data_IF_640460081209
#
_entry.id   IF_640460081209
#
_cell.length_a   1.000
_cell.length_b   1.000
_cell.length_c   1.000
_cell.angle_alpha   90.00
_cell.angle_beta   90.00
_cell.angle_gamma   90.00
#
_symmetry.space_group_name_H-M   'P 1'
#
loop_
_entity.id
_entity.type
_entity.pdbx_description
1 polymer ?
#
# COMPACT_ATOMS: atom_id res chain seq x y z
N UNK A 1 -6.34 -3.89 7.47
CA UNK A 1 -6.36 -3.34 6.61
C UNK A 1 -6.98 -3.46 5.78
N UNK A 2 -7.34 -4.62 5.50
CA UNK A 2 -8.15 -4.64 4.24
C UNK A 2 -9.77 -4.32 4.91
N UNK A 3 -10.02 -4.83 5.42
CA UNK A 3 -11.18 -4.20 6.50
C UNK A 3 -11.59 -2.82 6.19
N UNK A 4 -10.47 -2.14 6.50
CA UNK A 4 -10.27 -0.81 7.33
C UNK A 4 -10.73 -0.20 5.52
N UNK A 5 -10.20 -0.35 4.90
CA UNK A 5 -10.06 -0.01 3.44
C UNK A 5 -11.47 -0.68 2.70
N UNK A 6 -12.63 -1.39 2.67
CA UNK A 6 -13.29 -2.31 2.65
C UNK A 6 -12.78 -2.59 1.34
N UNK A 7 -11.72 -3.52 1.07
CA UNK A 7 -11.36 -3.81 -0.14
C UNK A 7 -11.32 -5.19 0.03
N UNK A 8 -11.55 -6.12 -1.16
CA UNK A 8 -11.17 -7.41 -1.49
C UNK A 8 -10.07 -8.19 -1.18
N UNK A 9 -10.49 -9.52 -1.35
CA UNK A 9 -9.13 -10.34 -1.21
C UNK A 9 -8.43 -10.18 -2.47
N UNK A 10 -8.65 -10.18 -4.01
CA UNK A 10 -8.18 -9.69 -4.91
C UNK A 10 -7.22 -8.35 -5.05
N UNK A 11 -7.38 -8.09 -3.92
CA UNK A 11 -6.17 -6.33 -4.27
C UNK A 11 -5.21 -7.06 -3.86
N UNK A 12 -3.76 -6.22 -4.33
CA UNK A 12 -2.50 -6.70 -4.11
C UNK A 12 -2.31 -6.09 -2.27
N UNK A 13 -1.74 -6.81 -1.84
CA UNK A 13 -1.73 -6.69 -0.44
C UNK A 13 -0.24 -5.38 -0.18
N UNK A 14 0.63 -5.55 -1.23
CA UNK A 14 1.53 -4.70 -0.98
C UNK A 14 1.19 -3.37 -1.76
N UNK A 15 0.06 -2.94 -2.27
CA UNK A 15 -0.99 -1.87 -2.44
C UNK A 15 -1.12 -0.90 -1.18
N UNK A 16 -1.86 -1.77 -0.36
CA UNK A 16 -2.13 -1.97 1.11
C UNK A 16 -1.02 -1.07 1.86
N UNK A 17 0.40 -1.54 1.41
CA UNK A 17 1.11 -1.29 2.42
C UNK A 17 2.11 0.16 1.86
N UNK A 18 2.43 0.37 0.24
CA UNK A 18 2.71 1.39 0.08
C UNK A 18 1.45 2.29 0.31
N UNK A 19 0.24 2.44 -0.49
CA UNK A 19 -1.16 3.22 -0.12
C UNK A 19 -1.14 3.70 1.32
N UNK A 20 -1.07 3.18 2.42
CA UNK A 20 -0.81 3.69 3.69
C UNK A 20 0.53 3.58 4.29
N UNK A 21 1.49 3.81 3.70
CA UNK A 21 2.65 4.39 4.38
C UNK A 21 3.50 3.08 5.65
N UNK A 22 2.79 1.88 5.62
CA UNK A 22 3.08 0.69 6.54
C UNK A 22 3.57 -0.27 6.38
N UNK A 23 4.76 -0.41 7.15
CA UNK A 23 5.76 -1.10 7.05
C UNK A 23 5.72 -2.18 7.25
N UNK A 24 5.78 -3.67 6.05
CA UNK A 24 5.61 -4.74 6.67
C UNK A 24 5.66 -5.65 7.78
N UNK A 25 5.29 -6.43 8.70
CA UNK A 25 5.31 -7.35 10.06
C UNK A 25 7.10 -7.41 9.79
N UNK A 26 7.28 -8.51 8.84
CA UNK A 26 8.73 -9.16 8.27
C UNK A 26 9.81 -7.97 9.44
N UNK A 27 9.73 -6.59 8.49
CA UNK A 27 10.58 -5.56 8.70
C UNK A 27 10.49 -5.22 10.47
N UNK A 28 9.17 -4.73 10.54
CA UNK A 28 9.28 -4.79 12.57
C UNK A 28 9.76 -5.67 13.28
N UNK A 29 9.89 -7.19 13.09
CA UNK A 29 10.68 -8.17 13.70
C UNK A 29 11.88 -7.94 13.51
N UNK A 30 12.29 -7.40 12.53
CA UNK A 30 14.10 -7.39 12.31
C UNK A 30 14.23 -6.04 13.09
N UNK A 31 13.69 -5.36 13.20
CA UNK A 31 13.49 -3.70 14.17
C UNK A 31 13.81 -3.95 15.23
N UNK A 32 12.83 -4.64 15.85
CA UNK A 32 12.87 -5.08 17.07
C UNK A 32 13.81 -6.06 17.53
N UNK A 33 14.23 -6.99 17.05
CA UNK A 33 15.32 -7.88 17.40
C UNK A 33 16.89 -7.09 16.96
N UNK A 34 17.16 -6.33 16.18
CA UNK A 34 18.37 -5.73 16.11
C UNK A 34 18.50 -4.63 17.33
N UNK A 35 17.41 -3.92 17.59
CA UNK A 35 17.15 -3.20 18.84
C UNK A 35 17.48 -3.85 20.27
N UNK A 36 17.01 -5.38 20.18
CA UNK A 36 16.77 -6.19 20.96
C UNK A 36 18.50 -6.21 21.43
N UNK A 37 19.22 -6.65 20.46
CA UNK A 37 20.83 -6.59 20.57
C UNK A 37 21.33 -5.38 20.66
N UNK A 38 21.09 -4.62 20.44
CA UNK A 38 21.56 -3.18 20.98
C UNK A 38 21.64 -2.76 22.71
N UNK A 39 20.65 -3.24 22.51
CA UNK A 39 20.03 -3.51 24.14
C UNK A 39 21.25 -3.74 25.17
N UNK A 40 21.02 -5.01 24.54
CA UNK A 40 22.27 -7.00 25.18
C UNK A 40 23.48 -6.04 25.51
N UNK A 41 24.19 -5.53 24.36
CA UNK A 41 25.77 -4.63 24.04
C UNK A 41 25.93 -3.37 25.02
N UNK A 42 24.39 -2.97 25.92
CA UNK A 42 24.78 -1.82 26.54
C UNK A 42 24.08 -1.83 28.05
N UNK A 43 24.02 -3.60 28.17
CA UNK A 43 23.64 -4.12 29.65
C UNK A 43 24.64 -4.57 30.34
N UNK A 44 24.91 -4.69 31.75
CA UNK A 44 26.02 -5.55 32.46
C UNK A 44 26.73 -6.78 32.25
N UNK A 45 28.01 -6.39 31.83
CA UNK A 45 28.54 -7.62 31.18
C UNK A 45 28.30 -8.85 31.80
N UNK A 46 28.01 -8.97 33.62
CA UNK A 46 27.73 -10.00 34.68
C UNK A 46 26.14 -10.53 34.00
N UNK A 47 25.38 -9.40 33.56
CA UNK A 47 23.97 -9.67 33.38
C UNK A 47 23.31 -10.97 32.34
N UNK A 48 22.53 -12.14 33.12
CA UNK A 48 22.33 -13.24 32.55
C UNK A 48 22.65 -13.18 31.17
N UNK A 49 21.52 -12.66 30.46
CA UNK A 49 21.49 -11.95 28.92
C UNK A 49 22.99 -11.51 28.17
N UNK A 50 23.52 -10.76 28.94
CA UNK A 50 24.83 -10.56 28.22
C UNK A 50 25.42 -11.49 28.11
N UNK A 51 25.73 -12.97 29.34
CA UNK A 51 26.47 -13.93 29.27
C UNK A 51 25.83 -14.60 28.32
N UNK A 52 24.84 -15.44 27.85
CA UNK A 52 23.92 -15.53 26.81
C UNK A 52 24.55 -15.33 25.54
N UNK A 53 24.35 -14.07 25.22
CA UNK A 53 25.05 -13.65 23.69
C UNK A 53 26.56 -13.71 23.90
N UNK A 54 27.55 -13.58 24.56
CA UNK A 54 28.67 -14.22 24.35
C UNK A 54 29.09 -15.34 24.32
N UNK A 55 28.69 -16.26 25.13
CA UNK A 55 28.21 -17.40 24.89
C UNK A 55 28.19 -17.77 23.00
N UNK A 56 26.75 -17.51 22.93
CA UNK A 56 26.50 -17.62 21.58
C UNK A 56 27.46 -16.75 20.03
N UNK A 57 28.11 -15.79 21.23
CA UNK A 57 29.09 -15.69 19.99
C UNK A 57 30.13 -16.53 19.94
N UNK A 58 31.17 -17.02 20.71
CA UNK A 58 31.86 -18.08 20.82
C UNK A 58 31.74 -19.54 20.28
N UNK A 59 30.54 -19.87 21.02
CA UNK A 59 30.03 -21.22 20.37
C UNK A 59 28.51 -20.79 19.58
N UNK A 60 28.55 -20.37 18.16
CA UNK A 60 27.45 -20.34 17.33
C UNK A 60 26.64 -22.15 17.16
N UNK A 61 25.20 -21.93 17.08
CA UNK A 61 24.10 -23.27 16.44
C UNK A 61 23.53 -22.00 15.85
N UNK A 62 23.46 -23.06 14.88
CA UNK A 62 21.93 -22.94 13.84
C UNK A 62 20.70 -22.12 13.99
N UNK A 63 20.35 -22.24 15.31
CA UNK A 63 18.95 -21.02 15.84
C UNK A 63 19.04 -20.28 16.57
N UNK A 64 20.63 -19.44 16.76
CA UNK A 64 21.11 -18.67 17.95
C UNK A 64 20.09 -17.25 17.85
N UNK A 65 20.14 -16.79 18.37
CA UNK A 65 19.66 -15.21 18.44
C UNK A 65 20.82 -14.36 17.70
N UNK A 66 21.82 -14.53 17.89
CA UNK A 66 22.78 -13.63 17.56
C UNK A 66 23.22 -14.12 15.42
N UNK A 67 22.88 -15.27 15.07
CA UNK A 67 23.25 -15.62 13.45
C UNK A 67 21.73 -14.87 13.12
N UNK A 68 20.29 -15.43 13.94
CA UNK A 68 19.25 -14.62 13.23
C UNK A 68 19.38 -13.08 13.48
N UNK A 69 19.82 -12.28 14.01
CA UNK A 69 20.42 -10.71 14.08
C UNK A 69 21.81 -10.54 12.59
N UNK A 70 22.58 -11.03 12.48
CA UNK A 70 23.78 -11.35 11.75
C UNK A 70 22.63 -11.23 10.31
N UNK A 71 22.25 -12.51 10.18
CA UNK A 71 21.14 -12.51 8.79
C UNK A 71 20.32 -11.55 8.39
N UNK A 72 19.95 -10.64 9.29
CA UNK A 72 19.12 -9.46 9.10
C UNK A 72 19.81 -8.08 8.91
N UNK A 73 21.06 -8.00 9.82
CA UNK A 73 21.78 -7.32 9.28
C UNK A 73 22.45 -6.78 7.65
N UNK A 74 22.41 -8.41 7.30
CA UNK A 74 22.71 -8.85 5.85
C UNK A 74 22.19 -8.18 5.03
N UNK A 75 20.76 -8.62 5.25
CA UNK A 75 19.52 -8.48 4.44
C UNK A 75 19.27 -6.56 4.43
N UNK A 76 19.32 -6.22 5.38
CA UNK A 76 19.57 -4.76 5.56
C UNK A 76 20.58 -3.69 4.91
N UNK A 77 21.77 -4.74 4.33
CA UNK A 77 22.67 -3.96 4.17
C UNK A 77 23.38 -3.10 5.26
N UNK A 78 23.43 -3.62 6.34
CA UNK A 78 24.03 -3.00 7.82
C UNK A 78 25.64 -3.92 7.91
N UNK A 79 26.60 -3.13 7.49
CA UNK A 79 27.76 -3.81 7.67
C UNK A 79 28.68 -2.69 8.97
N UNK A 80 27.91 -2.68 10.26
CA UNK A 80 28.51 -2.54 11.41
C UNK A 80 29.11 -3.41 12.72
N UNK A 81 30.26 -3.39 13.18
CA UNK A 81 30.57 -4.46 13.94
C UNK A 81 29.67 -4.21 15.58
N UNK A 82 30.00 -5.07 16.13
CA UNK A 82 29.06 -5.06 17.34
C UNK A 82 29.61 -3.66 17.83
N UNK A 83 30.73 -3.79 18.20
CA UNK A 83 31.33 -2.30 18.96
C UNK A 83 30.88 -1.16 18.33
N UNK A 84 30.53 -1.30 17.50
CA UNK A 84 29.64 0.27 16.45
C UNK A 84 28.68 0.40 16.94
N UNK A 85 27.49 -0.72 17.03
CA UNK A 85 26.14 -0.52 17.19
C UNK A 85 26.23 -0.43 18.86
N UNK A 86 27.29 -0.69 19.55
CA UNK A 86 27.27 -0.33 21.41
C UNK A 86 27.52 0.61 21.61
N UNK A 87 28.89 1.26 20.72
CA UNK A 87 28.98 3.07 20.98
C UNK A 87 27.85 3.78 20.67
N UNK A 88 27.13 3.54 19.43
CA UNK A 88 26.18 4.26 19.15
C UNK A 88 25.00 4.42 20.40
N UNK A 89 24.50 5.84 20.29
CA UNK A 89 22.88 6.27 21.49
C UNK A 89 22.10 5.07 20.36
N UNK A 90 21.27 5.12 21.64
CA UNK A 90 19.99 4.60 21.23
C UNK A 90 19.49 4.99 20.19
N UNK A 91 18.71 6.26 20.41
CA UNK A 91 18.08 7.40 19.34
C UNK A 91 19.05 7.21 17.81
N UNK A 92 20.39 7.79 18.30
CA UNK A 92 21.31 7.65 16.53
C UNK A 92 20.89 5.85 16.31
N UNK A 93 21.04 5.30 16.57
CA UNK A 93 20.79 3.94 15.91
C UNK A 93 19.56 3.41 15.50
N UNK A 94 18.37 4.00 16.19
CA UNK A 94 17.10 3.81 16.21
C UNK A 94 16.81 4.40 14.58
N UNK A 95 17.56 5.91 14.73
CA UNK A 95 16.89 6.80 13.25
C UNK A 95 17.51 5.90 12.08
N UNK A 96 19.15 5.40 12.15
CA UNK A 96 19.89 4.98 10.93
C UNK A 96 18.75 4.29 10.71
N UNK A 97 18.84 2.42 11.69
CA UNK A 97 17.36 1.57 11.40
C UNK A 97 16.72 1.55 10.78
N UNK A 98 16.07 2.43 11.24
CA UNK A 98 14.40 3.38 10.94
C UNK A 98 14.58 3.66 8.85
N UNK A 99 15.48 4.45 8.57
CA UNK A 99 16.06 4.94 7.51
C UNK A 99 16.05 3.58 6.61
N UNK A 100 17.27 2.83 6.70
CA UNK A 100 17.43 1.24 6.51
C UNK A 100 16.32 0.45 6.14
N UNK A 101 15.38 0.56 7.13
CA UNK A 101 14.15 -0.62 7.15
C UNK A 101 13.16 -0.21 6.39
N UNK A 102 12.80 1.71 6.13
CA UNK A 102 12.26 1.90 5.23
C UNK A 102 12.78 1.79 4.24
N UNK A 103 13.51 1.87 3.21
CA UNK A 103 14.54 1.76 2.37
C UNK A 103 13.93 0.31 1.80
N UNK A 104 14.53 -0.62 2.17
CA UNK A 104 14.88 -1.80 2.14
C UNK A 104 12.80 -2.67 2.09
N UNK A 105 12.26 -1.92 3.00
CA UNK A 105 10.71 -2.23 2.99
C UNK A 105 10.06 -1.53 1.38
N UNK A 106 10.63 -0.69 0.97
CA UNK A 106 10.14 0.23 -0.33
C UNK A 106 10.35 -0.71 -1.68
N UNK A 107 12.05 -1.06 -1.05
CA UNK A 107 12.28 -1.87 -2.48
C UNK A 107 11.81 -3.18 -2.96
N UNK A 108 11.14 -3.86 -1.73
CA UNK A 108 10.62 -5.16 -1.18
C UNK A 108 8.91 -5.15 -2.27
N UNK A 109 8.93 -3.85 -1.74
CA UNK A 109 7.31 -4.21 -1.90
C UNK A 109 6.86 -3.02 -3.12
N UNK A 110 8.04 -2.73 -4.00
CA UNK A 110 8.12 -2.53 -5.52
C UNK A 110 8.13 -4.09 -6.10
N UNK A 111 9.40 -4.37 -5.82
CA UNK A 111 9.60 -5.64 -6.68
C UNK A 111 8.25 -6.74 -6.28
N UNK A 112 7.50 -6.70 -5.54
CA UNK A 112 6.57 -7.46 -5.12
C UNK A 112 5.33 -7.42 -5.75
N UNK A 113 4.93 -5.85 -5.96
CA UNK A 113 4.24 -5.19 -7.10
C UNK A 113 4.26 -5.48 -8.48
N UNK A 114 5.52 -5.76 -8.75
CA UNK A 114 5.57 -6.14 -10.33
C UNK A 114 4.67 -7.61 -10.72
N UNK A 115 4.89 -8.26 -9.86
CA UNK A 115 3.83 -9.41 -9.86
C UNK A 115 2.15 -9.17 -10.58
N UNK A 116 2.06 -7.65 -10.11
CA UNK A 116 0.71 -7.78 -10.58
C UNK A 116 0.36 -6.42 -11.54
N UNK A 117 -0.09 -6.81 -13.23
CA UNK A 117 0.04 -5.79 -14.10
C UNK A 117 -0.91 -4.70 -13.63
N UNK A 118 -2.62 -4.93 -13.05
CA UNK A 118 -2.71 -3.35 -12.91
C UNK A 118 -2.51 -2.39 -12.50
N UNK A 119 -1.64 -2.88 -11.47
CA UNK A 119 -0.97 -1.92 -10.51
C UNK A 119 0.13 -1.07 -10.73
N UNK A 120 1.22 -1.60 -11.76
CA UNK A 120 2.68 -1.25 -12.77
C UNK A 120 2.80 0.39 -12.85
N UNK A 121 1.19 0.93 -13.33
CA UNK A 121 1.54 2.22 -13.82
C UNK A 121 1.80 3.13 -12.33
N UNK A 122 1.59 2.32 -10.99
CA UNK A 122 1.45 3.83 -9.42
C UNK A 122 2.89 3.78 -9.31
N UNK A 123 3.69 4.46 -9.35
CA UNK A 123 4.45 4.80 -8.87
C UNK A 123 4.57 5.11 -7.13
N UNK A 124 5.75 4.71 -6.09
CA UNK A 124 5.59 5.03 -4.75
C UNK A 124 7.20 5.02 -4.55
N UNK A 125 8.15 6.18 -4.71
CA UNK A 125 9.39 6.54 -4.22
C UNK A 125 9.88 7.03 -2.75
N UNK A 126 8.75 6.76 -1.95
CA UNK A 126 9.11 6.86 -0.46
C UNK A 126 7.50 5.59 0.25
N UNK A 127 7.71 5.31 1.44
CA UNK A 127 6.75 4.25 1.95
C UNK A 127 5.86 5.52 2.83
N UNK A 128 5.12 6.45 2.71
CA UNK A 128 4.06 7.24 3.16
C UNK A 128 2.92 7.31 2.83
N UNK A 129 2.16 7.25 3.76
CA UNK A 129 0.78 7.69 3.55
C UNK A 129 0.71 8.64 2.82
N UNK A 130 -0.36 7.86 1.72
CA UNK A 130 -0.62 8.68 0.20
C UNK A 130 -1.82 9.91 1.21
N UNK A 131 -1.71 11.30 0.68
CA UNK A 131 -2.10 12.47 0.74
C UNK A 131 -3.56 12.40 0.91
N UNK A 132 -4.43 11.95 0.24
CA UNK A 132 -5.52 11.41 0.41
C UNK A 132 -5.94 10.70 1.80
N UNK A 133 -5.50 9.99 2.33
CA UNK A 133 -5.42 9.56 3.38
C UNK A 133 -4.93 10.10 4.67
N UNK A 134 -4.57 11.04 4.64
CA UNK A 134 -3.83 12.42 5.33
C UNK A 134 -5.37 12.52 6.18
N UNK A 135 -5.48 12.67 7.51
CA UNK A 135 -6.32 13.14 8.60
C UNK A 135 -7.08 14.96 7.80
N UNK A 136 -5.53 15.65 7.46
CA UNK A 136 -6.04 17.20 7.04
C UNK A 136 -6.57 17.36 5.53
N UNK A 137 -6.52 16.34 4.72
CA UNK A 137 -7.25 16.26 3.44
C UNK A 137 -8.32 15.18 3.48
N UNK A 138 -8.55 14.32 4.25
CA UNK A 138 -9.45 13.40 4.17
C UNK A 138 -11.21 14.39 4.84
N UNK A 139 -11.89 14.59 3.64
CA UNK A 139 -13.13 15.04 3.55
C UNK A 139 -14.14 13.81 4.02
N UNK A 140 -13.42 13.19 3.05
CA UNK A 140 -15.08 11.79 3.09
C UNK A 140 -13.62 10.69 2.99
N UNK A 141 -14.08 10.16 4.24
CA UNK A 141 -13.14 8.29 4.36
C UNK A 141 -13.67 7.32 3.34
N UNK A 142 -15.13 7.54 2.71
CA UNK A 142 -15.63 6.90 1.76
C UNK A 142 -14.97 7.14 0.91
N UNK A 143 -14.92 8.43 0.34
CA UNK A 143 -14.05 8.85 -1.26
C UNK A 143 -12.55 8.94 -1.08
N UNK A 144 -11.95 8.51 0.30
CA UNK A 144 -10.74 7.86 0.02
C UNK A 144 -10.51 6.55 -0.09
N UNK A 145 -11.28 5.72 0.21
CA UNK A 145 -11.38 4.24 0.29
C UNK A 145 -11.77 3.98 -1.65
N UNK A 146 -12.73 4.90 -2.01
CA UNK A 146 -13.41 4.88 -3.30
C UNK A 146 -11.88 4.88 -3.91
N UNK A 147 -11.24 5.75 -4.11
CA UNK A 147 -10.46 6.45 -4.99
C UNK A 147 -8.91 5.51 -4.54
N UNK A 148 -8.29 5.03 -3.56
CA UNK A 148 -7.95 3.94 -3.45
C UNK A 148 -8.33 2.95 -4.27
N UNK A 149 -9.76 1.91 -4.19
CA UNK A 149 -10.09 1.05 -4.89
C UNK A 149 -9.86 1.61 -7.02
N UNK A 150 -10.09 2.38 -6.91
CA UNK A 150 -10.46 2.84 -8.27
C UNK A 150 -8.48 2.98 -8.89
N UNK A 151 -8.12 3.49 -7.87
CA UNK A 151 -6.23 3.09 -8.21
C UNK A 151 -5.70 1.97 -8.45
N UNK A 152 -6.17 1.40 -7.42
CA UNK A 152 -5.51 -0.33 -7.45
C UNK A 152 -6.95 -1.38 -8.62
N UNK A 153 -7.74 -0.35 -9.31
CA UNK A 153 -8.63 -1.21 -10.08
C UNK A 153 -9.36 -2.83 -9.75
N UNK A 154 -9.84 -2.07 -7.96
CA UNK A 154 -10.90 -2.76 -7.30
C UNK A 154 -11.97 -2.41 -7.96
N UNK A 155 -12.45 -1.62 -8.67
CA UNK A 155 -13.99 -1.45 -9.07
C UNK A 155 -14.57 -2.55 -9.97
N UNK A 156 -15.50 -2.42 -9.28
CA UNK A 156 -16.61 -4.03 -10.32
C UNK A 156 -17.05 -3.50 -11.51
N UNK A 157 -16.25 -2.95 -12.45
CA UNK A 157 -16.40 -3.17 -14.13
C UNK A 157 -15.80 -4.45 -14.75
N UNK A 158 -16.23 -4.71 -15.83
CA UNK A 158 -15.83 -5.79 -16.64
C UNK A 158 -14.31 -5.94 -16.92
N UNK A 159 -13.67 -4.74 -16.88
CA UNK A 159 -12.46 -5.14 -17.48
C UNK A 159 -11.67 -5.27 -16.44
N UNK A 160 -11.89 -4.66 -15.18
CA UNK A 160 -11.06 -5.28 -14.07
C UNK A 160 -10.73 -6.66 -13.64
N UNK A 161 -11.88 -7.28 -14.50
CA UNK A 161 -12.10 -8.52 -14.25
C UNK A 161 -11.81 -10.01 -15.46
N UNK A 162 -11.44 -9.55 -16.43
CA UNK A 162 -11.06 -9.43 -17.60
C UNK A 162 -11.10 -11.22 -18.01
N UNK A 163 -10.43 -11.53 -16.67
CA UNK A 163 -9.99 -13.06 -16.68
C UNK A 163 -11.19 -13.75 -16.11
N UNK A 164 -11.91 -13.52 -15.81
CA UNK A 164 -13.35 -14.29 -15.53
C UNK A 164 -14.30 -14.12 -16.69
N UNK A 165 -14.15 -12.98 -17.24
CA UNK A 165 -15.41 -12.73 -18.27
C UNK A 165 -14.91 -12.66 -19.59
N UNK A 166 -15.15 -13.38 -20.74
CA UNK A 166 -15.07 -13.19 -21.71
C UNK A 166 -14.17 -12.05 -22.30
N UNK A 167 -13.12 -11.57 -23.35
CA UNK A 167 -12.91 -10.41 -23.48
C UNK A 167 -13.45 -9.36 -24.02
N UNK A 168 -14.45 -9.67 -24.56
CA UNK A 168 -15.17 -8.17 -25.24
C UNK A 168 -16.26 -8.29 -24.09
N UNK A 169 -15.93 -7.76 -22.42
CA UNK A 169 -16.64 -6.81 -21.63
C UNK A 169 -17.73 -5.40 -22.30
N UNK A 170 -18.80 -5.69 -22.53
CA UNK A 170 -19.34 -4.42 -23.41
C UNK A 170 -19.63 -3.76 -21.96
N UNK A 171 -19.80 -2.56 -21.98
CA UNK A 171 -21.06 -1.69 -20.83
C UNK A 171 -22.41 -2.53 -20.54
N UNK A 172 -22.56 -2.85 -19.09
CA UNK A 172 -23.52 -3.83 -18.76
C UNK A 172 -25.04 -2.16 -18.92
N UNK A 173 -24.39 -0.95 -19.29
CA UNK A 173 -25.74 -0.17 -19.82
C UNK A 173 -26.00 -0.37 -21.00
N UNK A 174 -25.34 -0.90 -21.91
CA UNK A 174 -25.75 -1.13 -22.98
C UNK A 174 -25.16 0.35 -24.28
N UNK A 175 -24.00 0.32 -23.63
CA UNK A 175 -23.45 1.38 -24.81
C UNK A 175 -22.39 0.40 -25.17
N UNK A 176 -21.77 0.86 -26.81
CA UNK A 176 -20.85 -0.02 -27.69
C UNK A 176 -19.55 0.52 -27.31
N UNK A 177 -18.79 0.31 -26.01
CA UNK A 177 -17.84 0.55 -25.60
C UNK A 177 -17.62 -0.62 -24.25
N UNK A 178 -16.22 -0.83 -24.06
CA UNK A 178 -15.80 -1.57 -23.34
C UNK A 178 -16.18 -1.21 -21.51
N UNK A 179 -16.71 -2.21 -20.68
CA UNK A 179 -16.85 -1.79 -19.40
C UNK A 179 -15.73 -0.69 -18.41
N UNK A 180 -14.68 -0.19 -18.49
CA UNK A 180 -13.67 0.26 -17.87
C UNK A 180 -14.25 1.26 -17.16
N UNK A 181 -13.04 1.73 -16.07
CA UNK A 181 -13.20 2.28 -15.18
C UNK A 181 -13.25 4.31 -15.80
N UNK A 182 -12.74 4.15 -17.22
CA UNK A 182 -12.57 5.10 -17.62
C UNK A 182 -13.79 5.60 -18.46
N UNK A 183 -14.17 4.41 -19.01
CA UNK A 183 -15.85 4.74 -19.82
C UNK A 183 -17.08 5.22 -18.76
N UNK A 184 -17.15 4.75 -16.84
CA UNK A 184 -17.41 4.87 -16.18
C UNK A 184 -17.58 6.53 -16.40
N UNK A 185 -16.87 7.50 -16.70
CA UNK A 185 -16.38 8.85 -16.77
C UNK A 185 -17.36 9.25 -18.15
N UNK A 186 -17.41 8.84 -18.67
CA UNK A 186 -17.48 8.72 -20.76
C UNK A 186 -19.11 8.07 -20.60
N UNK A 187 -19.90 7.44 -19.93
CA UNK A 187 -20.45 6.56 -20.20
C UNK A 187 -21.90 7.46 -20.39
N UNK A 188 -22.88 7.59 -21.40
CA UNK A 188 -23.83 8.10 -21.90
C UNK A 188 -25.26 7.90 -21.01
N UNK A 189 -25.14 6.84 -20.25
CA UNK A 189 -26.26 6.20 -19.79
C UNK A 189 -25.94 6.70 -18.05
N UNK A 190 -25.09 7.23 -17.73
CA UNK A 190 -24.32 8.14 -16.77
C UNK A 190 -24.47 9.63 -16.68
N UNK A 191 -24.67 10.46 -17.39
CA UNK A 191 -24.73 11.55 -17.74
C UNK A 191 -25.49 12.69 -17.05
N UNK A 192 -24.83 13.41 -16.17
CA UNK A 192 -26.08 14.36 -14.95
C UNK A 192 -25.51 15.17 -15.80
N UNK A 193 -26.49 16.48 -15.92
CA UNK A 193 -26.21 17.82 -15.89
C UNK A 193 -25.66 18.19 -14.78
N UNK A 194 -25.77 17.71 -13.37
CA UNK A 194 -25.56 18.70 -12.15
C UNK A 194 -23.95 18.37 -12.14
N UNK A 195 -23.01 17.96 -12.84
CA UNK A 195 -21.92 17.73 -12.82
C UNK A 195 -21.01 18.70 -13.62
N UNK A 196 -21.73 19.73 -14.35
CA UNK A 196 -21.72 20.33 -15.61
C UNK A 196 -20.61 21.63 -14.75
N UNK A 197 -20.98 21.51 -13.35
CA UNK A 197 -20.89 23.21 -12.76
C UNK A 197 -19.46 23.60 -12.49
N UNK A 198 -18.50 23.05 -12.16
CA UNK A 198 -17.35 23.25 -11.73
C UNK A 198 -16.31 23.53 -13.43
N UNK A 199 -17.32 24.00 -14.04
CA UNK A 199 -16.42 24.51 -15.62
C UNK A 199 -14.76 23.21 -15.88
N UNK A 200 -14.73 22.68 -15.15
CA UNK A 200 -13.26 21.96 -15.72
C UNK A 200 -13.59 20.43 -15.48
N UNK A 201 -13.09 19.94 -17.15
CA UNK A 201 -12.88 18.61 -17.57
C UNK A 201 -12.19 18.19 -17.12
N UNK A 202 -12.37 16.88 -16.20
CA UNK A 202 -11.66 15.65 -15.50
C UNK A 202 -11.40 15.08 -16.44
N UNK A 203 -9.86 14.32 -16.53
CA UNK A 203 -9.67 12.99 -16.98
C UNK A 203 -9.44 11.81 -16.15
N UNK A 204 -9.48 10.63 -16.49
CA UNK A 204 -9.29 9.69 -15.37
C UNK A 204 -7.69 9.39 -15.08
N UNK A 205 -6.86 10.12 -15.61
CA UNK A 205 -5.69 10.09 -15.59
C UNK A 205 -5.08 11.31 -14.15
N UNK A 206 -6.65 12.38 -13.80
CA UNK A 206 -6.56 12.61 -12.76
C UNK A 206 -5.79 11.92 -11.91
N UNK A 207 -6.98 10.48 -11.45
CA UNK A 207 -6.87 9.61 -10.42
C UNK A 207 -5.05 9.08 -9.69
N UNK A 208 -4.53 9.80 -10.50
CA UNK A 208 -2.88 9.85 -10.70
C UNK A 208 -2.35 10.50 -10.41
N UNK A 209 -2.75 12.08 -10.53
CA UNK A 209 -2.55 13.43 -9.96
C UNK A 209 -1.40 13.66 -9.01
N UNK A 210 -0.18 14.60 -9.10
CA UNK A 210 0.40 14.41 -7.91
C UNK A 210 -0.30 15.51 -6.80
N UNK A 211 -1.70 16.46 -7.23
CA UNK A 211 -2.63 17.11 -6.21
C UNK A 211 -3.68 16.44 -5.73
N UNK A 212 -3.86 16.16 -4.55
CA UNK A 212 -4.62 15.64 -4.05
C UNK A 212 -5.85 15.89 -3.97
N UNK A 213 -6.62 17.23 -3.99
CA UNK A 213 -7.54 18.16 -4.38
C UNK A 213 -7.84 17.25 -5.97
N UNK A 214 -7.38 17.26 -7.27
CA UNK A 214 -7.53 16.80 -8.05
C UNK A 214 -8.19 14.89 -7.88
N UNK A 215 -7.32 14.31 -7.68
CA UNK A 215 -7.62 12.85 -7.36
C UNK A 215 -8.73 12.82 -5.97
N UNK A 216 -9.01 13.64 -5.32
CA UNK A 216 -10.27 13.91 -4.70
C UNK A 216 -11.81 14.25 -5.51
N UNK A 217 -11.31 15.30 -5.99
CA UNK A 217 -12.59 15.47 -7.42
C UNK A 217 -13.07 14.38 -8.42
N UNK A 218 -11.53 13.77 -8.85
CA UNK A 218 -12.25 12.91 -9.71
C UNK A 218 -12.89 11.58 -9.45
N UNK A 219 -12.47 11.44 -7.95
CA UNK A 219 -12.58 10.08 -7.02
C UNK A 219 -14.63 10.62 -6.91
N UNK A 220 -14.78 11.64 -6.46
CA UNK A 220 -15.83 12.28 -5.97
C UNK A 220 -16.93 11.78 -6.82
N UNK A 221 -16.36 12.22 -8.28
CA UNK A 221 -17.85 12.29 -10.27
C UNK A 221 -17.37 10.57 -10.12
N UNK A 222 -16.36 9.77 -10.17
CA UNK A 222 -16.60 8.26 -10.72
C UNK A 222 -17.38 7.58 -9.22
N UNK A 223 -17.26 7.93 -7.63
CA UNK A 223 -18.28 7.36 -7.26
C UNK A 223 -19.72 7.48 -7.43
N UNK A 224 -20.01 8.97 -7.31
CA UNK A 224 -20.94 8.84 -7.87
C UNK A 224 -22.07 7.97 -9.13
N UNK A 225 -21.25 8.69 -9.83
CA UNK A 225 -21.62 7.54 -11.33
C UNK A 225 -21.43 5.83 -11.46
N UNK A 226 -20.23 5.76 -10.44
CA UNK A 226 -20.27 4.29 -9.79
C UNK A 226 -21.61 3.94 -9.05
N UNK A 227 -22.20 4.64 -8.35
CA UNK A 227 -23.31 4.18 -7.30
C UNK A 227 -24.30 4.21 -8.25
N UNK A 228 -24.82 5.25 -9.22
CA UNK A 228 -25.62 5.11 -10.31
C UNK A 228 -26.04 4.24 -11.02
N UNK A 229 -24.26 3.72 -11.64
CA UNK A 229 -24.75 2.43 -12.23
C UNK A 229 -24.77 1.57 -11.36
N UNK A 230 -24.69 1.32 -10.61
CA UNK A 230 -25.01 0.05 -9.40
C UNK A 230 -26.69 -0.16 -9.64
N UNK A 231 -27.17 1.38 -8.72
CA UNK A 231 -28.59 1.33 -8.83
C UNK A 231 -29.18 1.26 -9.85
N UNK A 232 -28.92 1.44 -11.47
CA UNK A 232 -29.58 0.76 -12.82
C UNK A 232 -29.51 -0.01 -12.99
N UNK A 233 -28.24 -0.85 -12.65
CA UNK A 233 -28.36 -2.38 -12.64
C UNK A 233 -28.99 -3.63 -11.77
N UNK A 234 -29.33 -3.09 -10.70
CA UNK A 234 -29.92 -3.39 -9.65
C UNK A 234 -31.70 -3.66 -10.20
N UNK A 235 -32.17 -2.28 -10.56
CA UNK A 235 -33.21 -1.96 -11.01
C UNK A 235 -33.64 -3.14 -12.19
N UNK A 236 -32.75 -3.38 -13.20
CA UNK A 236 -32.71 -4.26 -14.18
C UNK A 236 -32.85 -5.50 -13.53
N UNK A 237 -31.77 -6.17 -12.82
CA UNK A 237 -32.14 -7.86 -12.30
C UNK A 237 -33.31 -7.60 -11.45
N UNK A 238 -33.72 -7.19 -10.68
CA UNK A 238 -35.33 -7.10 -10.05
C UNK A 238 -36.57 -7.04 -11.65
N UNK A 239 -36.11 -6.87 -12.47
CA UNK A 239 -37.41 -6.86 -12.93
C UNK A 239 -37.30 -8.36 -14.30
N UNK A 240 -36.56 -8.82 -13.76
CA UNK A 240 -36.07 -10.91 -14.69
C UNK A 240 -36.99 -11.89 -13.60
#
# INVERSE_FOLDING_TARGET
MRRLLEVSLGCPKEMLYLELGCIPMRFTVMTRRIMFLHYILNEEQDSLISRVLHAQIKFPSKNDFILGVEENLDELEIYLSLEDIKILSKEVFRNFLKQKIEEKALLFLNEKKLKHSKVLHIKHDKLEMQEYFCPSNVRSLEISRFLFSARTRMLDVGANFSNKYSDKVKCKLGCDALDTQQHLLECSQLTDNDLIQTGRSFKYDDLFSSHVEEQLAIATILSTKYKKRKSILLKQAGRR
#
